data_IF_916810580455
#
_entry.id   IF_916810580455
#
_cell.length_a   1.000
_cell.length_b   1.000
_cell.length_c   1.000
_cell.angle_alpha   90.00
_cell.angle_beta   90.00
_cell.angle_gamma   90.00
#
_symmetry.space_group_name_H-M   'P 1'
#
loop_
_entity.id
_entity.type
_entity.pdbx_description
1 polymer ?
#
# COMPACT_ATOMS: atom_id res chain seq x y z
N UNK A 1 6.35 -6.34 17.92
CA UNK A 1 5.81 -6.04 16.57
C UNK A 1 4.79 -7.26 16.20
N UNK A 2 4.01 -7.99 15.46
CA UNK A 2 3.29 -9.23 15.32
C UNK A 2 4.53 -9.63 14.27
N UNK A 3 4.46 -10.71 14.73
CA UNK A 3 5.28 -11.92 14.03
C UNK A 3 4.53 -13.07 14.07
N UNK A 4 4.47 -14.07 12.61
CA UNK A 4 4.82 -15.60 12.77
C UNK A 4 5.22 -16.53 13.90
N UNK A 5 6.33 -15.54 14.49
CA UNK A 5 6.89 -16.27 15.42
C UNK A 5 5.96 -16.31 16.59
N UNK A 6 5.85 -15.09 17.23
CA UNK A 6 5.61 -14.71 18.19
C UNK A 6 3.66 -15.18 17.91
N UNK A 7 2.97 -15.48 17.09
CA UNK A 7 1.99 -16.09 16.82
C UNK A 7 1.94 -17.47 17.75
N UNK A 8 2.91 -18.62 16.42
CA UNK A 8 3.21 -19.48 16.92
C UNK A 8 3.35 -20.14 18.62
N UNK A 9 4.70 -19.34 18.85
CA UNK A 9 4.65 -19.29 20.19
C UNK A 9 3.89 -19.43 21.29
N UNK A 10 2.88 -18.35 20.97
CA UNK A 10 1.36 -17.96 21.99
C UNK A 10 0.43 -19.50 21.76
N UNK A 11 0.41 -19.83 20.21
CA UNK A 11 -0.55 -20.67 19.87
C UNK A 11 0.07 -22.58 20.30
N UNK A 12 1.36 -22.30 19.97
CA UNK A 12 1.77 -23.86 20.86
C UNK A 12 1.70 -24.01 22.32
N UNK A 13 1.96 -22.76 23.58
CA UNK A 13 1.78 -22.74 24.83
C UNK A 13 0.02 -22.84 25.60
N UNK A 14 -0.80 -22.50 24.38
CA UNK A 14 -2.26 -22.41 24.38
C UNK A 14 -2.82 -24.09 24.45
N UNK A 15 -1.96 -24.30 23.55
CA UNK A 15 -2.41 -26.35 22.71
C UNK A 15 -1.70 -26.67 23.98
N UNK A 16 -0.42 -26.71 24.79
CA UNK A 16 0.28 -27.07 25.03
C UNK A 16 -0.95 -27.35 26.47
N UNK A 17 -1.16 -26.23 27.33
CA UNK A 17 -2.02 -25.86 28.26
C UNK A 17 -3.39 -27.12 28.32
N UNK A 18 -3.63 -27.36 26.85
CA UNK A 18 -4.71 -27.88 26.58
C UNK A 18 -4.71 -29.49 26.87
N UNK A 19 -3.22 -30.23 26.84
CA UNK A 19 -3.06 -31.31 26.50
C UNK A 19 -2.05 -31.85 25.14
N UNK A 20 -2.88 -30.93 24.18
CA UNK A 20 -2.25 -30.78 22.75
C UNK A 20 -1.10 -30.65 22.59
N UNK A 21 -0.76 -31.89 21.61
CA UNK A 21 0.92 -31.45 21.08
C UNK A 21 0.49 -32.04 19.35
N UNK A 22 -0.46 -32.18 18.87
CA UNK A 22 -0.90 -32.82 17.49
C UNK A 22 -2.23 -31.80 17.43
N UNK A 23 -1.80 -31.35 15.96
CA UNK A 23 -3.11 -30.82 15.63
C UNK A 23 -3.69 -30.87 14.17
N UNK A 24 -4.76 -30.89 13.41
CA UNK A 24 -5.05 -30.20 11.59
C UNK A 24 -4.86 -28.88 11.84
N UNK A 25 -4.59 -28.34 10.59
CA UNK A 25 -4.35 -26.49 11.14
C UNK A 25 -5.35 -26.20 9.58
N UNK A 26 -6.17 -25.57 9.37
CA UNK A 26 -7.04 -24.66 8.75
C UNK A 26 -6.92 -23.06 8.72
N UNK A 27 -6.93 -22.56 7.46
CA UNK A 27 -6.40 -21.77 7.04
C UNK A 27 -7.50 -20.81 6.73
N UNK A 28 -7.96 -19.71 6.88
CA UNK A 28 -9.19 -18.67 6.37
C UNK A 28 -8.39 -17.68 6.02
N UNK A 29 -8.63 -17.17 4.74
CA UNK A 29 -8.27 -15.88 3.95
C UNK A 29 -9.88 -15.23 3.44
N UNK A 30 -10.95 -15.67 4.15
CA UNK A 30 -12.25 -15.19 3.29
C UNK A 30 -12.89 -13.72 3.49
N UNK A 31 -12.04 -13.50 4.38
CA UNK A 31 -12.31 -11.68 5.14
C UNK A 31 -12.02 -11.05 3.27
N UNK A 32 -11.37 -11.11 2.69
CA UNK A 32 -11.33 -10.23 1.60
C UNK A 32 -11.29 -11.35 -0.18
N UNK A 33 -13.01 -10.51 -0.72
CA UNK A 33 -13.94 -11.52 -1.46
C UNK A 33 -13.47 -10.73 -2.87
N UNK A 34 -14.18 -11.61 -3.77
CA UNK A 34 -13.25 -11.51 -5.14
C UNK A 34 -12.17 -12.42 -5.36
N UNK A 35 -11.87 -11.30 -6.91
CA UNK A 35 -10.73 -11.79 -7.05
C UNK A 35 -9.16 -11.32 -6.68
N UNK A 36 -8.48 -12.14 -6.34
CA UNK A 36 -6.98 -11.95 -5.81
C UNK A 36 -6.27 -11.28 -6.36
N UNK A 37 -6.41 -11.46 -8.01
CA UNK A 37 -5.44 -10.03 -8.57
C UNK A 37 -6.71 -9.35 -9.59
N UNK A 38 -6.04 -8.23 -9.69
CA UNK A 38 -7.30 -7.36 -10.05
C UNK A 38 -7.71 -7.70 -11.67
N UNK A 39 -9.34 -7.83 -11.93
CA UNK A 39 -9.37 -7.76 -13.45
C UNK A 39 -8.81 -6.75 -14.79
N UNK A 40 -8.43 -5.99 -14.03
CA UNK A 40 -7.67 -4.62 -14.49
C UNK A 40 -6.55 -4.24 -14.32
N UNK A 41 -5.42 -5.52 -14.19
CA UNK A 41 -4.07 -5.23 -13.83
C UNK A 41 -3.68 -6.17 -15.38
N UNK A 42 -2.60 -5.61 -15.93
CA UNK A 42 -1.94 -6.54 -16.58
C UNK A 42 -1.75 -7.87 -16.29
N UNK A 43 -2.10 -8.64 -17.23
CA UNK A 43 -1.88 -10.33 -17.47
C UNK A 43 -0.86 -10.80 -17.07
N UNK A 44 0.52 -10.06 -17.87
CA UNK A 44 1.51 -10.34 -17.88
C UNK A 44 2.28 -9.80 -16.36
N UNK A 45 1.82 -9.35 -15.79
CA UNK A 45 2.22 -8.90 -13.83
C UNK A 45 2.02 -9.90 -12.95
N UNK A 46 1.18 -11.35 -13.40
CA UNK A 46 0.82 -12.51 -12.85
C UNK A 46 1.84 -13.09 -11.82
N UNK A 47 2.82 -12.77 -12.43
CA UNK A 47 4.19 -13.28 -11.98
C UNK A 47 4.69 -12.55 -10.76
N UNK A 48 4.63 -11.47 -11.20
CA UNK A 48 5.90 -10.24 -10.62
C UNK A 48 4.80 -9.35 -9.53
N UNK A 49 3.52 -8.86 -9.50
CA UNK A 49 2.40 -9.19 -8.71
C UNK A 49 2.19 -9.81 -8.19
N UNK A 50 1.93 -8.99 -6.79
CA UNK A 50 1.10 -10.29 -5.48
C UNK A 50 -0.33 -10.31 -5.91
N UNK A 51 -0.75 -11.13 -5.20
CA UNK A 51 -2.10 -11.53 -4.85
C UNK A 51 -2.60 -11.23 -3.77
N UNK A 52 -2.97 -9.96 -3.76
CA UNK A 52 -4.02 -9.32 -2.38
C UNK A 52 -4.70 -10.54 -1.58
N UNK A 53 -4.07 -10.86 -0.42
CA UNK A 53 -4.96 -11.75 0.31
C UNK A 53 -5.34 -11.17 1.46
N UNK A 54 -5.68 -11.99 2.45
CA UNK A 54 -6.32 -11.50 4.05
C UNK A 54 -5.50 -12.22 5.10
N UNK A 55 -4.84 -13.47 4.14
CA UNK A 55 -3.99 -14.13 5.00
C UNK A 55 -2.84 -13.92 4.29
N UNK A 56 -1.51 -13.92 4.22
CA UNK A 56 -0.37 -13.56 3.54
C UNK A 56 0.64 -13.46 4.59
N UNK A 57 2.05 -13.40 3.83
CA UNK A 57 3.20 -13.29 4.65
C UNK A 57 4.03 -12.47 3.69
N UNK A 58 5.12 -11.65 4.54
CA UNK A 58 5.90 -10.52 2.94
C UNK A 58 5.38 -9.89 1.63
N UNK A 59 3.97 -9.16 1.87
CA UNK A 59 3.74 -8.82 0.83
C UNK A 59 3.14 -9.71 -0.28
N UNK A 60 2.81 -11.08 0.00
CA UNK A 60 2.66 -11.98 -1.30
C UNK A 60 3.71 -12.67 -1.71
N UNK A 61 4.98 -12.38 -1.94
CA UNK A 61 6.36 -12.27 -2.33
C UNK A 61 7.05 -13.22 -2.12
N UNK A 62 7.95 -14.28 -2.91
CA UNK A 62 8.57 -15.29 -3.01
C UNK A 62 10.14 -14.47 -2.71
N UNK A 63 10.15 -13.37 -3.73
CA UNK A 63 11.55 -12.74 -4.07
C UNK A 63 10.97 -11.57 -4.16
N UNK A 64 11.96 -10.39 -4.62
CA UNK A 64 11.97 -9.14 -5.18
C UNK A 64 11.04 -9.08 -6.66
N UNK A 65 11.11 -9.87 -7.38
CA UNK A 65 10.63 -10.31 -8.95
C UNK A 65 9.78 -11.37 -8.70
N UNK A 66 9.64 -12.23 -7.84
CA UNK A 66 8.35 -13.47 -7.83
C UNK A 66 7.15 -13.34 -6.66
N UNK A 67 6.08 -13.11 -7.08
CA UNK A 67 5.03 -13.58 -6.86
C UNK A 67 4.70 -14.34 -6.50
N UNK A 68 3.92 -15.00 -4.89
CA UNK A 68 3.43 -16.30 -4.69
C UNK A 68 1.92 -16.23 -5.16
N UNK A 69 2.11 -17.40 -5.76
CA UNK A 69 0.59 -17.95 -6.47
C UNK A 69 -0.57 -18.25 -5.21
N UNK A 70 -0.18 -19.01 -4.26
CA UNK A 70 -0.94 -19.30 -2.99
C UNK A 70 -0.82 -18.30 -1.73
N UNK A 71 -0.81 -17.25 -1.56
CA UNK A 71 -0.20 -16.64 -0.47
C UNK A 71 -0.69 -17.18 0.74
N UNK A 72 -2.54 -17.48 0.75
CA UNK A 72 -2.78 -18.23 2.21
C UNK A 72 -2.08 -19.87 2.61
N UNK A 73 -1.92 -20.57 1.65
CA UNK A 73 -1.05 -21.60 1.49
C UNK A 73 0.42 -21.36 2.37
N UNK A 74 1.37 -20.89 1.46
CA UNK A 74 2.36 -19.93 1.76
C UNK A 74 2.22 -19.91 3.39
N UNK A 75 1.35 -18.93 3.91
CA UNK A 75 1.06 -18.16 5.20
C UNK A 75 1.15 -19.29 6.68
N UNK A 76 0.26 -19.92 6.05
CA UNK A 76 -0.01 -21.19 6.87
C UNK A 76 1.09 -22.33 6.68
N UNK A 77 1.68 -22.86 5.70
CA UNK A 77 3.01 -23.34 6.04
C UNK A 77 3.76 -22.92 6.86
N UNK A 78 4.33 -21.44 6.62
CA UNK A 78 4.78 -20.90 7.48
C UNK A 78 4.89 -21.15 8.92
N UNK A 79 3.89 -21.14 9.19
CA UNK A 79 3.03 -20.69 10.57
C UNK A 79 3.25 -22.52 11.20
N UNK A 80 2.96 -23.25 10.45
CA UNK A 80 2.90 -24.90 10.93
C UNK A 80 4.52 -25.14 10.59
N UNK A 81 4.94 -24.66 10.07
CA UNK A 81 6.42 -24.72 10.39
C UNK A 81 7.08 -24.73 11.78
N UNK A 82 6.37 -22.66 12.15
CA UNK A 82 6.75 -22.69 13.08
C UNK A 82 6.43 -23.29 14.21
N UNK A 83 5.38 -24.04 14.11
CA UNK A 83 4.40 -24.73 15.49
C UNK A 83 5.08 -26.13 15.75
N UNK A 84 5.51 -26.58 14.57
CA UNK A 84 6.75 -27.40 14.55
C UNK A 84 7.90 -27.49 15.66
N UNK A 85 8.28 -26.29 15.38
CA UNK A 85 9.47 -25.74 16.12
C UNK A 85 9.11 -25.62 17.41
N UNK A 86 7.82 -25.18 17.99
CA UNK A 86 7.41 -25.24 19.21
C UNK A 86 6.52 -26.48 19.57
N UNK A 87 7.42 -27.33 19.29
CA UNK A 87 6.53 -28.74 19.76
C UNK A 87 5.26 -29.39 19.29
N UNK A 88 4.79 -28.71 18.25
CA UNK A 88 2.94 -28.53 17.88
C UNK A 88 3.51 -29.18 16.45
N UNK A 89 3.15 -30.98 16.23
CA UNK A 89 2.71 -31.44 15.05
C UNK A 89 1.45 -31.06 14.42
N UNK A 90 1.80 -30.80 13.34
CA UNK A 90 1.00 -30.28 12.17
C UNK A 90 0.65 -31.28 11.27
N UNK A 91 -0.57 -32.01 11.64
CA UNK A 91 -0.92 -33.32 10.66
C UNK A 91 -1.36 -33.01 9.05
N UNK A 92 -2.15 -31.82 9.11
CA UNK A 92 -2.75 -31.44 7.77
C UNK A 92 -2.83 -29.91 7.33
N UNK A 93 -2.79 -29.71 6.32
CA UNK A 93 -2.80 -28.21 6.28
C UNK A 93 -3.72 -28.04 5.09
N UNK A 94 -5.10 -27.45 5.37
CA UNK A 94 -6.37 -26.90 4.74
C UNK A 94 -7.43 -26.14 4.52
N UNK A 95 -7.64 -25.26 3.42
CA UNK A 95 -8.49 -24.21 3.30
C UNK A 95 -9.90 -24.45 4.37
N UNK A 96 -9.99 -23.77 5.38
CA UNK A 96 -11.27 -23.58 5.90
C UNK A 96 -11.63 -22.68 7.11
N UNK A 97 -12.87 -22.14 6.65
CA UNK A 97 -13.35 -21.05 7.43
C UNK A 97 -13.64 -21.45 8.93
N UNK A 98 -13.24 -20.39 9.40
CA UNK A 98 -13.41 -20.33 11.01
C UNK A 98 -14.75 -20.57 11.18
N UNK A 99 -15.70 -21.46 12.26
CA UNK A 99 -16.72 -21.13 12.59
C UNK A 99 -16.82 -19.99 13.58
N UNK A 100 -18.40 -19.29 13.98
CA UNK A 100 -18.10 -18.14 14.72
C UNK A 100 -18.31 -18.22 16.09
N UNK A 101 -18.70 -19.65 16.42
CA UNK A 101 -18.55 -20.16 17.84
C UNK A 101 -17.15 -20.61 18.17
N UNK A 102 -15.40 -20.63 16.95
CA UNK A 102 -14.62 -20.89 17.87
C UNK A 102 -13.99 -20.61 18.74
N UNK A 103 -13.46 -20.88 19.24
CA UNK A 103 -12.63 -20.50 20.45
C UNK A 103 -11.09 -19.93 20.20
N UNK A 104 -10.72 -18.42 20.45
CA UNK A 104 -9.60 -17.43 19.97
C UNK A 104 -8.28 -18.10 20.97
N UNK A 105 -7.35 -19.04 20.42
CA UNK A 105 -6.29 -19.47 21.67
C UNK A 105 -5.09 -18.55 21.65
N UNK A 106 -5.19 -17.98 20.65
CA UNK A 106 -3.73 -16.58 20.58
C UNK A 106 -4.73 -15.97 19.41
N UNK A 107 -3.40 -14.77 19.48
CA UNK A 107 -3.63 -12.86 17.92
C UNK A 107 -2.38 -12.61 18.57
N UNK A 108 -2.01 -12.06 17.66
CA UNK A 108 -1.13 -11.07 17.19
C UNK A 108 -1.64 -9.64 16.54
N UNK A 109 -1.15 -8.52 17.32
CA UNK A 109 -1.33 -7.18 16.61
C UNK A 109 -0.93 -6.48 15.94
N UNK A 110 -1.28 -5.77 14.75
CA UNK A 110 -0.06 -5.40 13.71
C UNK A 110 0.79 -4.12 14.25
N UNK A 111 1.19 -2.90 13.59
CA UNK A 111 1.55 -2.01 13.89
C UNK A 111 0.28 -0.81 14.21
N UNK A 112 0.89 -0.15 14.46
CA UNK A 112 -0.51 1.45 14.48
C UNK A 112 -0.78 1.88 12.65
N UNK A 113 -2.24 1.72 12.26
CA UNK A 113 -2.20 2.06 11.24
C UNK A 113 -1.59 3.32 10.34
N UNK A 114 -1.03 4.22 11.35
CA UNK A 114 -0.27 5.45 10.77
C UNK A 114 1.24 4.44 10.38
N UNK A 115 1.81 4.03 11.42
CA UNK A 115 3.08 2.92 10.28
C UNK A 115 2.94 2.02 9.24
N UNK A 116 1.84 1.01 9.07
CA UNK A 116 1.81 1.04 7.51
C UNK A 116 1.48 1.99 6.42
N UNK A 117 0.22 2.95 6.71
CA UNK A 117 0.73 3.84 5.75
C UNK A 117 1.76 4.63 5.57
N UNK A 118 2.73 4.86 6.28
CA UNK A 118 4.05 5.36 6.13
C UNK A 118 5.14 4.47 5.37
N UNK A 119 4.92 3.19 5.67
CA UNK A 119 5.82 2.11 5.14
C UNK A 119 4.93 1.94 3.54
N UNK A 120 3.21 2.14 3.55
CA UNK A 120 2.81 1.82 2.23
C UNK A 120 2.99 2.89 1.11
N UNK A 121 3.48 4.31 2.00
CA UNK A 121 3.48 5.61 0.79
C UNK A 121 5.30 5.76 0.73
N UNK A 122 6.42 4.98 1.77
CA UNK A 122 7.75 5.28 1.12
C UNK A 122 8.27 4.16 0.31
N UNK A 123 7.35 2.86 0.03
CA UNK A 123 8.01 1.66 -0.39
C UNK A 123 7.31 1.88 -1.61
N UNK A 124 5.96 2.60 -1.95
CA UNK A 124 5.17 2.20 -3.07
C UNK A 124 4.15 1.02 -3.08
N UNK A 125 3.76 0.25 -1.67
CA UNK A 125 3.62 -0.77 -1.26
C UNK A 125 1.92 -1.22 -1.96
N UNK A 126 1.98 -1.93 -3.38
CA UNK A 126 0.82 -2.12 -4.15
C UNK A 126 -0.31 -3.12 -3.26
N UNK A 127 0.53 -4.20 -2.59
CA UNK A 127 -0.31 -4.35 -2.15
C UNK A 127 -0.86 -4.25 -0.29
N UNK A 128 -0.07 -3.53 0.66
CA UNK A 128 -0.35 -2.57 1.57
C UNK A 128 -1.39 -1.69 0.90
N UNK A 129 -1.24 -0.94 -0.39
CA UNK A 129 -2.52 -0.08 -0.44
C UNK A 129 -3.81 -0.63 -0.93
N UNK A 130 -4.14 -1.94 -1.47
CA UNK A 130 -4.84 -2.71 -2.18
C UNK A 130 -5.55 -3.29 -0.41
N UNK A 131 -4.62 -3.43 0.43
CA UNK A 131 -4.89 -3.88 1.72
C UNK A 131 -5.41 -3.04 2.17
N UNK A 132 -5.24 -1.94 2.73
CA UNK A 132 -5.40 -0.54 3.30
C UNK A 132 -7.25 -0.58 2.48
N UNK A 133 -7.29 -0.26 1.17
CA UNK A 133 -8.45 0.06 0.94
C UNK A 133 -9.62 -0.61 0.99
N UNK A 134 -9.51 -2.39 1.21
CA UNK A 134 -10.19 -3.38 1.32
C UNK A 134 -10.72 -3.14 2.75
N UNK A 135 -9.66 -2.84 4.00
CA UNK A 135 -10.23 -2.67 5.53
C UNK A 135 -11.38 -1.90 4.82
N UNK A 136 -11.03 -0.13 4.35
CA UNK A 136 -11.80 0.99 4.11
C UNK A 136 -13.30 0.49 3.53
N UNK A 137 -13.28 -0.32 2.52
CA UNK A 137 -14.49 -0.59 1.75
C UNK A 137 -15.49 -1.86 3.26
N UNK A 138 -14.50 -2.57 4.10
CA UNK A 138 -15.13 -3.22 4.97
C UNK A 138 -15.80 -2.60 6.24
N UNK A 139 -14.65 -1.44 6.82
CA UNK A 139 -15.63 -0.50 7.67
C UNK A 139 -16.83 0.25 6.80
N UNK A 140 -16.99 0.56 5.91
CA UNK A 140 -17.71 1.18 5.47
C UNK A 140 -19.10 0.08 4.77
N UNK A 141 -19.42 -0.95 5.65
CA UNK A 141 -20.45 -1.71 4.94
C UNK A 141 -20.18 -2.05 3.73
N UNK A 142 -18.67 -2.03 2.91
CA UNK A 142 -19.16 -2.80 1.67
C UNK A 142 -17.82 -3.91 1.64
N UNK A 143 -18.32 -5.09 0.18
CA UNK A 143 -17.17 -6.17 0.50
C UNK A 143 -15.72 -5.52 0.51
N UNK A 144 -15.05 -6.06 1.31
CA UNK A 144 -13.20 -6.12 0.96
C UNK A 144 -12.67 -6.69 -0.21
N UNK A 145 -13.04 -6.42 -1.20
CA UNK A 145 -12.90 -6.76 -2.79
C UNK A 145 -12.27 -5.34 -3.57
N UNK A 146 -11.65 -5.48 -4.77
CA UNK A 146 -11.50 -4.32 -5.80
C UNK A 146 -12.36 -3.62 -5.93
N UNK A 147 -13.77 -3.91 -6.27
CA UNK A 147 -14.66 -3.42 -6.41
C UNK A 147 -15.34 -2.31 -5.16
N UNK A 148 -15.62 -3.08 -3.79
CA UNK A 148 -15.53 -2.44 -2.84
C UNK A 148 -14.55 -1.36 -2.35
N UNK A 149 -13.35 -1.55 -2.37
CA UNK A 149 -12.46 -0.78 -2.21
C UNK A 149 -12.60 0.85 -3.18
N UNK A 150 -12.32 0.33 -4.46
CA UNK A 150 -12.95 1.29 -5.73
C UNK A 150 -13.91 2.06 -5.25
N UNK A 151 -14.76 1.51 -5.27
CA UNK A 151 -16.47 2.41 -4.66
C UNK A 151 -16.14 3.46 -3.04
N UNK A 152 -15.68 2.16 -2.12
CA UNK A 152 -15.02 3.32 -0.98
C UNK A 152 -14.04 4.80 -1.30
N UNK A 153 -13.43 4.88 -2.12
CA UNK A 153 -12.37 6.05 -2.40
C UNK A 153 -13.07 6.65 -3.17
N UNK A 154 -13.85 6.50 -4.12
CA UNK A 154 -15.10 7.26 -4.59
C UNK A 154 -15.82 7.87 -4.02
N UNK A 155 -16.43 7.45 -3.38
CA UNK A 155 -17.53 7.77 -2.27
C UNK A 155 -16.61 8.66 -1.48
N UNK A 156 -15.63 8.57 -0.52
CA UNK A 156 -15.09 9.41 -0.33
C UNK A 156 -14.48 11.00 -0.60
N UNK A 157 -14.20 10.46 -2.18
CA UNK A 157 -13.66 11.89 -3.10
C UNK A 157 -15.02 12.65 -3.60
N UNK A 158 -16.39 11.71 -3.77
CA UNK A 158 -17.47 12.72 -3.45
C UNK A 158 -18.01 13.56 -2.50
N UNK A 159 -17.74 12.76 -1.09
CA UNK A 159 -18.12 13.48 -0.19
C UNK A 159 -17.39 14.52 0.48
N UNK A 160 -15.61 14.56 0.34
CA UNK A 160 -14.97 16.03 0.25
C UNK A 160 -15.03 16.79 -0.67
N UNK A 161 -15.74 16.44 -1.96
CA UNK A 161 -15.57 17.53 -3.19
C UNK A 161 -14.37 17.36 -4.23
N UNK A 162 -13.98 16.85 -3.56
CA UNK A 162 -12.90 15.93 -4.92
C UNK A 162 -12.82 15.16 -5.84
N UNK A 163 -13.92 14.92 -6.05
CA UNK A 163 -14.65 14.61 -7.45
C UNK A 163 -14.89 15.28 -8.43
N UNK A 164 -13.95 14.73 -9.90
CA UNK A 164 -14.19 15.23 -10.97
C UNK A 164 -14.88 14.68 -11.78
N UNK A 165 -15.74 14.76 -13.01
CA UNK A 165 -15.94 14.33 -14.33
C UNK A 165 -14.58 14.15 -15.04
N UNK A 166 -14.68 12.74 -15.65
CA UNK A 166 -13.73 11.78 -16.23
C UNK A 166 -13.40 11.05 -15.27
N UNK A 167 -12.82 11.14 -13.92
CA UNK A 167 -12.10 10.00 -13.12
C UNK A 167 -12.62 8.70 -12.99
N UNK A 168 -11.92 7.83 -12.60
CA UNK A 168 -11.68 6.52 -12.33
C UNK A 168 -11.31 5.99 -11.65
N UNK A 169 -11.82 5.18 -10.45
CA UNK A 169 -10.79 4.54 -9.79
C UNK A 169 -11.27 3.08 -9.78
N UNK A 170 -10.08 2.23 -10.59
CA UNK A 170 -10.66 0.30 -10.44
C UNK A 170 -9.85 -0.25 -9.47
N UNK A 171 -8.51 0.50 -8.65
CA UNK A 171 -8.00 -0.33 -7.46
C UNK A 171 -7.42 0.73 -6.40
N UNK A 172 -6.93 0.57 -5.42
CA UNK A 172 -5.67 0.94 -4.21
C UNK A 172 -4.78 1.60 -4.62
N UNK A 173 -3.93 1.07 -5.48
CA UNK A 173 -3.06 0.68 -5.77
C UNK A 173 -1.93 1.74 -6.88
N UNK A 174 -3.18 2.43 -7.94
CA UNK A 174 -2.77 3.02 -8.78
C UNK A 174 -1.89 2.26 -10.54
N UNK A 175 -1.99 0.54 -9.66
CA UNK A 175 -1.93 -0.66 -11.10
C UNK A 175 -2.41 -0.41 -12.08
N UNK A 176 -3.65 0.00 -11.97
CA UNK A 176 -4.41 -0.65 -13.14
C UNK A 176 -4.48 0.86 -14.07
N UNK A 177 -4.38 0.45 -15.45
CA UNK A 177 -3.76 1.51 -16.63
C UNK A 177 -5.25 2.01 -17.14
N UNK A 178 -6.53 1.81 -16.61
CA UNK A 178 -7.52 2.63 -16.71
C UNK A 178 -8.00 3.63 -15.32
N UNK A 179 -7.47 3.52 -14.33
CA UNK A 179 -7.41 4.79 -13.27
C UNK A 179 -7.33 5.94 -14.20
N UNK A 180 -8.31 6.90 -13.28
CA UNK A 180 -7.81 8.80 -14.05
C UNK A 180 -8.22 9.32 -12.94
N UNK A 181 -7.03 10.05 -12.35
CA UNK A 181 -7.58 11.40 -11.68
C UNK A 181 -6.78 12.65 -12.21
N UNK A 182 -7.29 13.95 -12.00
CA UNK A 182 -6.94 14.85 -12.52
C UNK A 182 -5.56 15.27 -11.61
N UNK A 183 -4.70 16.30 -12.01
CA UNK A 183 -4.26 16.86 -11.17
C UNK A 183 -4.41 17.56 -10.09
N UNK A 184 -5.75 18.07 -10.38
CA UNK A 184 -5.94 19.51 -9.28
C UNK A 184 -7.06 18.59 -7.57
N UNK A 185 -7.27 17.19 -7.98
CA UNK A 185 -7.88 16.40 -7.54
C UNK A 185 -7.17 16.02 -6.26
N UNK A 186 -5.70 15.65 -6.75
CA UNK A 186 -4.94 15.00 -6.27
C UNK A 186 -4.02 16.11 -5.51
N UNK A 187 -3.84 17.45 -5.96
CA UNK A 187 -3.54 18.70 -5.27
C UNK A 187 -4.41 19.64 -4.13
N UNK A 188 -5.84 18.93 -4.44
CA UNK A 188 -6.90 19.45 -3.54
C UNK A 188 -6.96 18.44 -2.11
N UNK A 189 -6.75 17.33 -2.43
CA UNK A 189 -6.47 16.16 -1.41
C UNK A 189 -5.04 16.01 -0.53
N UNK A 190 -3.97 17.04 -1.05
CA UNK A 190 -3.13 17.22 -0.44
C UNK A 190 -3.41 18.12 0.12
N UNK A 191 -3.93 19.40 0.01
CA UNK A 191 -4.24 20.21 1.35
C UNK A 191 -4.95 20.00 1.70
N UNK A 192 -6.22 19.10 1.49
CA UNK A 192 -7.09 19.03 2.71
C UNK A 192 -6.12 18.34 3.61
N UNK A 193 -5.33 16.99 3.33
CA UNK A 193 -4.52 16.34 4.08
C UNK A 193 -3.60 17.07 4.87
N UNK A 194 -3.22 18.21 4.43
CA UNK A 194 -2.59 19.32 5.52
C UNK A 194 -2.89 20.19 6.38
N UNK A 195 -4.40 20.11 6.26
CA UNK A 195 -5.17 20.99 6.98
C UNK A 195 -6.14 20.66 8.24
N UNK A 196 -5.91 19.16 8.01
CA UNK A 196 -6.80 18.76 8.96
C UNK A 196 -5.97 17.12 9.80
N UNK A 197 -5.56 17.21 10.71
CA UNK A 197 -4.63 16.70 11.37
C UNK A 197 -5.14 15.24 11.46
N UNK A 198 -6.43 14.75 10.80
CA UNK A 198 -7.02 13.07 10.96
C UNK A 198 -6.34 12.72 9.85
N UNK A 199 -5.63 13.37 8.76
CA UNK A 199 -4.91 13.13 7.85
C UNK A 199 -3.20 13.33 7.97
N UNK A 200 -2.68 13.57 9.60
CA UNK A 200 -1.25 13.75 9.63
C UNK A 200 -0.37 12.77 9.48
N UNK A 201 -0.72 10.94 9.87
CA UNK A 201 -0.30 10.02 8.98
C UNK A 201 0.05 9.94 7.74
N UNK A 202 -0.60 10.15 6.76
CA UNK A 202 -0.33 10.39 5.37
C UNK A 202 0.83 11.98 4.77
N UNK A 203 0.28 12.66 5.74
CA UNK A 203 1.78 13.78 5.61
C UNK A 203 2.65 13.66 6.10
N UNK A 204 3.12 12.97 7.09
CA UNK A 204 4.10 12.42 7.85
C UNK A 204 5.07 11.27 7.09
N UNK A 205 3.88 10.16 6.05
CA UNK A 205 4.35 9.47 5.85
C UNK A 205 4.67 9.17 4.38
N UNK A 206 4.92 11.01 3.59
CA UNK A 206 5.48 10.53 2.38
C UNK A 206 7.09 10.76 2.03
N UNK A 207 7.42 10.11 1.41
CA UNK A 207 8.65 10.23 0.91
C UNK A 207 9.34 11.45 0.91
N UNK A 208 10.19 11.79 1.04
CA UNK A 208 11.21 13.20 1.32
C UNK A 208 12.53 13.38 0.34
N UNK A 209 12.38 14.07 -0.91
CA UNK A 209 13.54 14.03 -1.75
C UNK A 209 14.80 14.54 -0.91
N UNK A 210 15.97 13.13 -1.38
CA UNK A 210 17.03 13.00 -1.65
C UNK A 210 17.51 12.40 -0.22
N UNK A 211 16.43 11.71 0.22
CA UNK A 211 16.27 10.86 2.05
C UNK A 211 15.62 10.03 2.10
N UNK A 212 13.93 10.00 2.00
CA UNK A 212 13.43 8.86 1.91
C UNK A 212 12.54 8.59 0.85
N UNK A 213 12.19 6.75 1.56
CA UNK A 213 11.43 5.79 0.45
C UNK A 213 11.67 6.29 -0.97
N UNK A 214 10.96 6.38 -1.72
CA UNK A 214 10.63 6.39 -3.56
C UNK A 214 11.85 7.60 -4.04
N UNK A 215 11.96 8.41 -3.01
CA UNK A 215 12.57 10.05 -3.14
C UNK A 215 14.05 10.23 -2.53
N UNK A 216 14.56 8.67 -2.19
CA UNK A 216 15.36 8.73 -1.61
C UNK A 216 16.87 9.15 -2.21
N UNK A 217 17.17 8.52 -4.08
CA UNK A 217 18.11 8.61 -5.04
C UNK A 217 17.30 9.29 -6.02
N UNK A 218 16.85 10.40 -5.53
CA UNK A 218 16.58 11.40 -6.57
C UNK A 218 16.33 13.15 -6.15
N UNK A 219 16.13 13.92 -7.03
CA UNK A 219 17.09 15.45 -6.96
C UNK A 219 18.61 15.52 -6.90
N UNK A 220 19.03 14.73 -7.20
CA UNK A 220 20.40 14.54 -7.54
C UNK A 220 21.27 15.26 -8.50
N UNK A 221 20.30 15.94 -9.25
CA UNK A 221 20.92 16.71 -10.61
C UNK A 221 20.94 17.65 -9.68
N UNK A 222 21.81 18.69 -10.27
CA UNK A 222 22.31 20.17 -10.10
C UNK A 222 21.05 21.13 -10.61
N UNK A 223 20.45 21.15 -11.25
CA UNK A 223 19.33 21.69 -11.43
C UNK A 223 17.78 21.90 -10.04
N UNK A 224 17.91 20.27 -9.83
CA UNK A 224 17.00 19.67 -9.15
C UNK A 224 17.41 19.83 -7.07
N UNK A 225 18.06 20.52 -7.02
CA UNK A 225 18.85 20.39 -5.68
C UNK A 225 18.11 21.46 -4.95
N UNK A 226 17.50 22.76 -5.27
CA UNK A 226 16.50 23.51 -4.52
C UNK A 226 14.88 22.44 -3.85
N UNK A 227 14.41 21.17 -4.27
CA UNK A 227 14.13 20.01 -4.03
C UNK A 227 14.27 19.57 -2.85
N UNK A 228 15.66 19.13 -3.28
CA UNK A 228 15.84 18.43 -1.42
C UNK A 228 15.77 18.53 -0.33
N UNK A 229 14.98 17.38 0.46
CA UNK A 229 14.50 18.21 1.80
C UNK A 229 13.67 18.58 1.90
N UNK A 230 12.86 19.63 0.77
CA UNK A 230 11.85 20.65 0.61
C UNK A 230 10.64 20.25 0.42
N UNK A 231 11.03 18.81 -0.60
CA UNK A 231 9.60 18.25 -1.91
C UNK A 231 9.20 17.17 -0.82
N UNK A 232 8.34 16.72 0.05
CA UNK A 232 7.30 15.73 0.05
C UNK A 232 6.22 15.07 -0.62
N UNK A 233 6.74 13.83 -1.36
CA UNK A 233 5.86 13.34 -2.34
C UNK A 233 5.69 12.35 -2.27
N UNK A 234 4.73 11.46 -2.67
CA UNK A 234 4.54 10.65 -3.18
C UNK A 234 4.64 10.34 -5.03
N UNK A 235 5.40 9.16 -5.23
CA UNK A 235 6.01 8.61 -6.71
C UNK A 235 5.04 8.35 -7.56
N UNK A 236 4.27 8.05 -8.81
CA UNK A 236 3.79 6.91 -9.78
C UNK A 236 4.56 6.58 -10.81
N UNK A 237 4.71 5.65 -11.01
CA UNK A 237 5.45 4.71 -12.32
C UNK A 237 4.87 3.93 -12.96
N UNK A 238 4.85 4.38 -14.39
CA UNK A 238 4.50 2.72 -15.18
C UNK A 238 4.84 3.12 -16.37
N UNK A 239 4.75 2.36 -17.76
CA UNK A 239 5.56 2.20 -18.65
C UNK A 239 4.70 3.65 -19.84
N UNK A 240 5.09 4.60 -19.93
CA UNK A 240 4.82 5.90 -20.44
C UNK A 240 3.91 6.97 -19.74
N UNK A 241 3.69 6.53 -18.06
CA UNK A 241 3.11 7.07 -17.25
C UNK A 241 4.28 7.67 -16.26
N UNK A 242 3.97 8.86 -15.53
CA UNK A 242 4.97 9.46 -14.77
C UNK A 242 3.97 10.24 -13.51
N UNK A 243 3.83 10.44 -12.29
CA UNK A 243 3.51 11.60 -11.06
C UNK A 243 4.21 11.42 -10.02
N UNK A 244 4.01 12.87 -9.93
CA UNK A 244 4.56 13.11 -8.05
C UNK A 244 3.27 14.30 -7.97
N UNK A 245 3.04 13.97 -6.46
CA UNK A 245 1.93 14.80 -6.25
C UNK A 245 2.45 14.56 -4.66
N UNK A 246 2.05 16.01 -4.10
CA UNK A 246 2.48 16.05 -2.73
C UNK A 246 2.77 17.87 -2.12
N UNK A 247 3.39 18.14 -1.39
CA UNK A 247 3.75 19.79 -0.99
C UNK A 247 5.39 19.87 -0.57
N UNK A 248 5.29 20.88 -0.84
CA UNK A 248 7.15 21.43 -0.66
C UNK A 248 7.26 23.18 0.61
N UNK A 249 8.64 23.12 0.75
CA UNK A 249 8.33 24.62 1.56
C UNK A 249 9.16 25.09 0.53
N UNK A 250 9.05 26.62 0.34
CA UNK A 250 9.92 27.49 -0.63
C UNK A 250 10.71 27.95 0.03
N UNK A 251 11.48 28.88 -0.55
CA UNK A 251 12.78 29.31 0.33
C UNK A 251 12.02 30.59 1.23
N UNK A 252 11.21 31.00 1.20
CA UNK A 252 10.52 32.14 2.00
C UNK A 252 9.64 31.78 3.15
N UNK A 253 9.28 30.08 3.05
CA UNK A 253 9.13 29.08 4.30
C UNK A 253 7.85 29.03 3.99
N UNK A 254 6.78 29.75 2.69
CA UNK A 254 5.77 28.94 2.54
C UNK A 254 5.71 27.65 2.38
N UNK A 255 4.59 26.82 2.57
CA UNK A 255 4.06 25.65 2.28
C UNK A 255 3.12 25.79 0.84
N UNK A 256 4.08 25.11 -0.25
CA UNK A 256 2.91 24.54 -1.33
C UNK A 256 2.40 23.50 -1.29
N UNK A 257 1.35 23.14 -1.65
CA UNK A 257 0.98 21.70 -2.63
C UNK A 257 0.92 21.65 -3.88
N UNK A 258 1.05 20.46 -4.74
CA UNK A 258 1.50 20.51 -5.97
C UNK A 258 1.11 18.89 -6.52
N UNK A 259 1.13 18.76 -7.23
CA UNK A 259 0.21 17.75 -8.32
C UNK A 259 1.21 17.67 -9.89
N UNK A 260 1.83 16.78 -10.05
CA UNK A 260 2.15 16.69 -12.00
C UNK A 260 1.69 15.20 -12.49
N UNK A 261 1.59 15.11 -13.15
CA UNK A 261 1.09 14.14 -13.72
C UNK A 261 1.20 14.02 -15.63
N UNK A 262 2.47 13.31 -15.94
CA UNK A 262 2.86 13.03 -17.44
C UNK A 262 2.62 11.64 -17.82
N UNK A 263 1.72 11.93 -18.80
CA UNK A 263 1.09 10.68 -19.68
C UNK A 263 1.76 11.05 -20.75
N UNK A 264 2.32 9.61 -21.55
CA UNK A 264 2.92 10.20 -23.07
C UNK A 264 2.39 8.62 -23.28
N UNK A 265 1.95 9.10 -25.21
CA UNK A 265 1.67 7.73 -25.77
C UNK A 265 2.91 7.32 -26.65
N UNK A 266 4.86 7.70 -26.49
CA UNK A 266 5.68 7.75 -26.83
C UNK A 266 6.42 6.53 -26.05
N UNK A 267 7.23 6.07 -26.23
CA UNK A 267 8.24 5.36 -25.51
C UNK A 267 9.32 6.57 -24.93
N UNK A 268 8.99 6.94 -23.80
CA UNK A 268 9.47 7.75 -22.93
C UNK A 268 10.80 7.47 -22.05
N UNK A 269 11.84 7.20 -21.59
CA UNK A 269 12.73 6.46 -20.69
C UNK A 269 11.93 7.02 -19.13
N UNK A 270 11.86 6.02 -18.16
CA UNK A 270 11.20 6.42 -16.92
C UNK A 270 12.11 7.93 -16.19
N UNK A 271 13.15 7.68 -16.37
CA UNK A 271 14.19 8.55 -15.73
C UNK A 271 14.30 9.89 -16.43
N UNK A 272 14.20 10.30 -17.61
CA UNK A 272 13.64 11.46 -18.48
C UNK A 272 11.89 12.16 -17.47
N UNK A 273 11.49 11.48 -18.00
CA UNK A 273 10.12 11.65 -17.24
C UNK A 273 10.01 12.48 -15.31
N UNK A 274 10.98 11.54 -14.78
CA UNK A 274 11.13 12.12 -13.15
C UNK A 274 11.83 13.05 -12.85
N UNK A 275 12.94 12.98 -14.13
CA UNK A 275 13.81 14.32 -13.72
C UNK A 275 13.03 15.62 -13.96
N UNK A 276 11.84 15.49 -15.28
CA UNK A 276 11.17 16.42 -15.29
C UNK A 276 10.52 16.97 -14.45
N UNK A 277 9.46 16.08 -13.54
CA UNK A 277 8.72 16.19 -12.73
C UNK A 277 9.50 17.18 -11.33
N UNK A 278 10.78 16.38 -11.27
CA UNK A 278 11.57 16.61 -10.05
C UNK A 278 12.27 18.23 -9.84
N UNK A 279 12.38 18.45 -11.56
CA UNK A 279 13.13 19.67 -11.95
C UNK A 279 11.76 20.77 -11.59
N UNK A 280 10.32 20.73 -12.49
CA UNK A 280 9.13 20.93 -12.16
C UNK A 280 9.14 21.65 -10.45
N UNK A 281 8.94 20.84 -9.49
CA UNK A 281 8.82 21.01 -8.30
C UNK A 281 10.08 21.45 -8.00
N UNK A 282 11.33 21.66 -7.75
CA UNK A 282 12.30 22.15 -7.59
C UNK A 282 12.66 23.17 -7.90
N UNK A 283 11.66 24.13 -8.88
CA UNK A 283 11.88 25.40 -9.28
C UNK A 283 10.48 26.38 -8.74
N UNK A 284 9.76 25.04 -8.25
CA UNK A 284 8.58 26.00 -7.49
C UNK A 284 9.10 25.86 -5.80
N UNK A 285 10.04 25.23 -5.63
CA UNK A 285 10.72 25.44 -4.36
C UNK A 285 11.67 26.58 -4.07
N UNK A 286 12.46 27.12 -4.97
CA UNK A 286 12.80 28.30 -5.33
C UNK A 286 11.74 29.42 -5.18
N UNK A 287 10.78 29.44 -5.30
CA UNK A 287 9.82 30.76 -5.09
C UNK A 287 9.87 31.01 -4.16
N UNK A 288 9.67 32.65 -3.82
CA UNK A 288 9.30 33.44 -2.65
C UNK A 288 10.01 34.68 -3.09
N UNK A 289 9.33 35.75 -2.44
CA UNK A 289 10.03 36.77 -2.41
C UNK A 289 11.31 37.34 -1.81
N UNK A 290 12.29 38.12 -2.71
CA UNK A 290 13.51 38.25 -2.06
C UNK A 290 13.05 39.57 -1.53
#
# INVERSE_FOLDING_TARGET
PASLQALAKRTAAALKAQGRTSISLGYDASLFSGPTFSPYWKKTWRGYEARVSALEINSGKLSRYRADPKPPRTAAKAFASRLKKAGITVTSITSTKAATSATEIAQVTSASLALIVKRTLLISDNVGAETISRHAALANGKPGSFAGAAATVTAWLNVHGLWRTGQQIQDGSGLSPTNRLTADALAAAMRLALADSTYRAVVAGLPVAAETGTLADRFDDKPERAGRHTVHAKTGTLRGVAGLAGYLTTRDGAVLVFAELANSSQSVSYERLYNWLDRSAAVTARCGCH
#
